data_IF_925216744766
#
_entry.id   IF_925216744766
#
_cell.length_a   1.000
_cell.length_b   1.000
_cell.length_c   1.000
_cell.angle_alpha   90.00
_cell.angle_beta   90.00
_cell.angle_gamma   90.00
#
_symmetry.space_group_name_H-M   'P 1'
#
loop_
_entity.id
_entity.type
_entity.pdbx_description
1 polymer ?
#
# COMPACT_ATOMS: atom_id res chain seq x y z
N UNK A 1 -12.27 6.13 -20.53
CA UNK A 1 -11.09 5.27 -20.73
C UNK A 1 -12.03 4.18 -21.24
N UNK A 2 -11.25 3.53 -22.82
CA UNK A 2 -11.42 2.37 -23.16
C UNK A 2 -10.87 1.23 -22.70
N UNK A 3 -11.60 0.20 -22.78
CA UNK A 3 -11.29 -1.07 -22.30
C UNK A 3 -10.01 -1.46 -22.15
N UNK A 4 -8.97 -1.28 -23.63
CA UNK A 4 -7.54 -1.45 -23.43
C UNK A 4 -6.87 -0.64 -22.72
N UNK A 5 -7.02 0.64 -22.27
CA UNK A 5 -6.80 2.08 -21.40
C UNK A 5 -6.92 1.31 -20.13
N UNK A 6 -8.14 0.92 -19.99
CA UNK A 6 -8.68 0.33 -18.56
C UNK A 6 -7.73 -0.89 -18.09
N UNK A 7 -7.55 -1.33 -18.77
CA UNK A 7 -7.26 -2.64 -18.58
C UNK A 7 -5.12 -2.69 -18.39
N UNK A 8 -4.85 -2.09 -18.78
CA UNK A 8 -2.91 -1.60 -19.14
C UNK A 8 -2.94 -0.40 -17.62
N UNK A 9 -3.89 0.36 -17.44
CA UNK A 9 -3.82 0.96 -16.05
C UNK A 9 -4.00 -0.37 -14.91
N UNK A 10 -4.88 -1.06 -15.13
CA UNK A 10 -4.89 -1.80 -13.86
C UNK A 10 -3.49 -2.77 -13.87
N UNK A 11 -3.01 -3.28 -15.07
CA UNK A 11 -1.53 -3.73 -14.70
C UNK A 11 -0.64 -3.28 -14.38
N UNK A 12 -0.50 -1.68 -14.92
CA UNK A 12 0.32 -0.87 -14.05
C UNK A 12 0.15 -0.87 -12.58
N UNK A 13 -1.14 -0.33 -11.96
CA UNK A 13 -1.27 -0.44 -10.92
C UNK A 13 -1.01 -2.13 -10.02
N UNK A 14 -0.87 -2.95 -10.57
CA UNK A 14 -0.52 -4.38 -9.48
C UNK A 14 1.05 -4.23 -9.89
N UNK A 15 1.53 -3.60 -10.84
CA UNK A 15 3.61 -4.08 -11.01
C UNK A 15 3.93 -3.08 -10.17
N UNK A 16 3.34 -1.76 -10.10
CA UNK A 16 3.79 -0.77 -9.10
C UNK A 16 3.74 -0.72 -7.68
N UNK A 17 2.35 -1.44 -7.48
CA UNK A 17 1.99 -1.90 -5.95
C UNK A 17 2.86 -3.27 -5.42
N UNK A 18 3.20 -3.76 -6.31
CA UNK A 18 4.13 -5.50 -6.15
C UNK A 18 5.74 -4.46 -5.65
N UNK A 19 6.26 -3.33 -6.15
CA UNK A 19 7.28 -2.88 -6.38
C UNK A 19 7.62 -1.88 -5.09
N UNK A 20 6.41 -1.47 -4.69
CA UNK A 20 5.93 -0.94 -3.44
C UNK A 20 6.21 -1.66 -2.28
N UNK A 21 6.02 -3.17 -2.42
CA UNK A 21 5.73 -3.91 -1.16
C UNK A 21 7.11 -4.64 -1.04
N UNK A 22 7.43 -4.67 -2.28
CA UNK A 22 9.35 -5.96 -2.32
C UNK A 22 10.15 -4.29 -1.84
N UNK A 23 9.96 -3.29 -2.10
CA UNK A 23 11.00 -2.20 -0.92
C UNK A 23 10.33 -2.36 0.18
N UNK A 24 9.35 -2.13 0.90
CA UNK A 24 9.11 -1.84 2.03
C UNK A 24 9.43 -3.11 3.09
N UNK A 25 9.24 -3.82 2.26
CA UNK A 25 9.40 -5.36 2.91
C UNK A 25 11.51 -5.53 3.22
N UNK A 26 12.12 -5.19 2.64
CA UNK A 26 13.26 -5.30 2.26
C UNK A 26 13.60 -3.85 3.51
N UNK A 27 12.93 -2.77 3.99
CA UNK A 27 13.58 -1.77 4.44
C UNK A 27 13.40 -2.08 5.85
N UNK A 28 14.67 -2.12 6.55
CA UNK A 28 15.16 -2.20 7.98
C UNK A 28 15.26 -0.71 9.27
N UNK A 29 15.12 0.68 8.78
CA UNK A 29 15.09 1.73 9.07
C UNK A 29 14.37 2.43 9.08
N UNK A 30 13.43 3.36 10.17
CA UNK A 30 12.62 4.28 9.77
C UNK A 30 13.10 5.20 8.76
N UNK A 31 14.32 6.00 8.48
CA UNK A 31 14.68 6.83 7.45
C UNK A 31 14.28 6.08 5.93
N UNK A 32 14.63 5.07 5.96
CA UNK A 32 14.58 4.41 4.79
C UNK A 32 13.03 4.07 4.33
N UNK A 33 12.12 3.97 5.73
CA UNK A 33 10.47 3.96 5.30
C UNK A 33 10.26 5.36 5.02
N UNK A 34 10.70 6.48 5.48
CA UNK A 34 10.77 8.07 5.20
C UNK A 34 11.57 8.24 3.46
N UNK A 35 12.30 7.55 3.37
CA UNK A 35 12.80 7.97 1.79
C UNK A 35 11.86 7.23 1.10
N UNK A 36 11.30 5.76 1.26
CA UNK A 36 10.22 5.50 0.87
C UNK A 36 8.69 6.28 0.19
N UNK A 37 7.99 7.56 1.17
CA UNK A 37 6.90 8.30 1.42
C UNK A 37 6.55 9.08 -0.08
N UNK A 38 7.47 9.14 -0.66
CA UNK A 38 7.24 10.02 -1.68
C UNK A 38 6.39 8.99 -2.85
N UNK A 39 7.37 7.97 -3.19
CA UNK A 39 6.74 6.68 -3.94
C UNK A 39 5.40 5.88 -3.39
N UNK A 40 4.97 5.73 -2.15
CA UNK A 40 4.05 5.34 -1.42
C UNK A 40 2.79 6.71 -1.87
N UNK A 41 2.85 8.14 -1.50
CA UNK A 41 1.80 9.08 -2.31
C UNK A 41 1.54 8.60 -3.61
N UNK A 42 2.87 9.04 -4.64
CA UNK A 42 2.54 8.76 -5.99
C UNK A 42 1.56 7.77 -6.04
N UNK A 43 1.78 6.90 -5.71
CA UNK A 43 0.98 5.53 -6.47
C UNK A 43 -0.50 5.47 -5.52
N UNK A 44 -0.45 5.81 -4.11
CA UNK A 44 -2.12 6.22 -3.48
C UNK A 44 -2.68 6.79 -4.61
N UNK A 45 -2.53 8.34 -5.05
CA UNK A 45 -2.82 9.43 -5.70
C UNK A 45 -3.37 8.35 -7.11
N UNK A 46 -2.70 7.56 -7.79
CA UNK A 46 -2.78 7.18 -9.22
C UNK A 46 -4.16 6.24 -9.02
N UNK A 47 -4.02 5.05 -7.67
CA UNK A 47 -5.28 4.14 -7.32
C UNK A 47 -6.50 5.70 -7.10
N UNK A 48 -5.94 6.32 -6.52
CA UNK A 48 -7.72 6.94 -5.65
C UNK A 48 -8.08 7.78 -6.77
N UNK A 49 -6.97 8.59 -7.69
CA UNK A 49 -7.71 9.16 -9.06
C UNK A 49 -8.81 8.61 -9.93
N UNK A 50 -8.42 7.26 -10.19
CA UNK A 50 -8.78 6.36 -10.90
C UNK A 50 -9.94 5.11 -10.22
N UNK A 51 -9.76 4.70 -9.20
CA UNK A 51 -10.94 4.11 -8.34
C UNK A 51 -10.96 3.98 -7.28
N UNK A 52 -10.78 5.63 -6.62
CA UNK A 52 -11.19 5.78 -5.11
C UNK A 52 -13.03 6.16 -5.40
N UNK A 53 -13.73 5.40 -4.50
CA UNK A 53 -14.87 6.31 -4.06
C UNK A 53 -15.32 7.22 -3.16
N UNK A 54 -15.49 8.13 -3.37
CA UNK A 54 -16.11 9.69 -2.33
C UNK A 54 -16.29 8.92 -0.93
N UNK A 55 -15.57 9.47 -0.14
CA UNK A 55 -14.63 8.93 1.40
C UNK A 55 -15.82 9.66 1.82
N UNK A 56 -16.58 9.14 3.13
CA UNK A 56 -17.01 9.65 3.92
C UNK A 56 -16.82 10.17 4.79
N UNK A 57 -15.40 10.83 5.01
CA UNK A 57 -14.70 11.27 5.94
C UNK A 57 -14.27 12.47 5.22
N UNK A 58 -13.66 12.67 4.09
CA UNK A 58 -13.61 13.98 3.62
C UNK A 58 -14.06 14.05 2.49
N UNK A 59 -13.95 15.06 1.74
CA UNK A 59 -13.87 15.77 0.32
C UNK A 59 -13.26 14.61 -0.68
N UNK A 60 -12.30 13.40 -0.20
CA UNK A 60 -11.52 13.36 -1.29
C UNK A 60 -12.21 11.88 -1.55
N UNK A 61 -11.34 11.49 -2.69
CA UNK A 61 -11.87 10.02 -3.46
C UNK A 61 -10.53 8.75 -2.34
N UNK A 62 -11.18 7.86 -1.98
CA UNK A 62 -10.25 7.04 -1.48
C UNK A 62 -10.65 5.25 -1.97
N UNK A 63 -9.41 4.58 -2.41
CA UNK A 63 -9.92 3.17 -2.53
C UNK A 63 -9.16 2.17 -1.62
N UNK A 64 -10.04 1.32 -1.75
CA UNK A 64 -9.80 0.18 -0.72
C UNK A 64 -8.71 -0.38 -0.90
N UNK A 65 -7.77 -0.38 -1.85
CA UNK A 65 -6.62 -0.82 -2.13
C UNK A 65 -5.59 0.28 -1.31
N UNK A 66 -6.10 1.35 -1.33
CA UNK A 66 -4.74 2.62 -0.83
C UNK A 66 -5.03 2.44 0.63
N UNK A 67 -6.19 2.32 1.16
CA UNK A 67 -6.23 2.29 2.61
C UNK A 67 -5.36 0.78 3.12
N UNK A 68 -5.36 -0.03 2.41
CA UNK A 68 -5.01 -1.58 2.83
C UNK A 68 -3.57 -1.42 2.42
N UNK A 69 -2.57 -0.49 1.59
CA UNK A 69 -1.50 -0.03 1.78
C UNK A 69 -1.14 0.63 3.00
N UNK A 70 -1.94 1.51 3.43
CA UNK A 70 -1.47 2.71 4.33
C UNK A 70 -1.51 1.63 6.03
N UNK A 71 -2.26 1.09 5.98
CA UNK A 71 -2.41 -0.02 7.34
C UNK A 71 -1.31 -1.15 6.72
N UNK A 72 -0.52 -1.30 6.10
CA UNK A 72 0.24 -2.10 5.85
C UNK A 72 1.96 -1.30 5.92
N UNK A 73 1.72 -0.50 5.82
CA UNK A 73 3.19 1.09 5.79
C UNK A 73 2.94 1.20 7.19
N UNK A 74 1.68 1.46 8.22
CA UNK A 74 1.95 2.22 9.65
C UNK A 74 1.66 0.72 10.35
N UNK A 75 1.89 -0.86 10.39
CA UNK A 75 2.14 -1.79 10.65
C UNK A 75 3.93 -1.92 10.34
N UNK A 76 4.52 -1.57 9.34
CA UNK A 76 5.87 -1.42 9.04
C UNK A 76 6.23 -0.88 9.70
N UNK A 77 6.44 0.65 9.68
CA UNK A 77 6.55 1.61 11.01
C UNK A 77 7.06 1.16 12.36
N UNK A 78 5.51 0.51 12.66
CA UNK A 78 5.41 0.13 13.75
C UNK A 78 6.52 -1.06 14.09
N UNK A 79 7.09 -1.61 13.59
CA UNK A 79 7.59 -3.15 13.33
C UNK A 79 9.38 -2.61 13.76
N UNK A 80 9.17 -1.19 13.19
CA UNK A 80 10.85 -0.77 12.84
C UNK A 80 10.93 0.43 14.56
N UNK A 81 10.14 0.58 15.45
CA UNK A 81 10.23 1.48 16.13
C UNK A 81 11.85 0.30 17.18
N UNK A 82 12.02 1.07 18.22
CA UNK A 82 12.96 0.21 18.81
C UNK A 82 12.61 -0.69 20.06
N UNK A 83 11.01 -0.28 20.58
CA UNK A 83 10.68 -1.48 21.53
C UNK A 83 10.11 -2.41 20.85
N UNK A 84 9.79 -2.31 19.59
CA UNK A 84 9.06 -3.56 18.69
C UNK A 84 10.08 -4.45 17.75
N UNK A 85 11.36 -4.51 18.00
CA UNK A 85 12.38 -5.07 17.37
C UNK A 85 12.34 -6.29 17.65
N UNK A 86 12.19 -6.46 18.46
CA UNK A 86 12.32 -8.21 19.37
C UNK A 86 10.56 -8.39 19.37
N UNK A 87 9.84 -7.89 18.90
CA UNK A 87 8.39 -8.23 19.59
C UNK A 87 7.52 -9.14 18.87
N UNK A 88 8.09 -10.02 18.90
CA UNK A 88 6.86 -10.95 17.28
C UNK A 88 5.88 -10.67 17.20
N UNK A 89 4.76 -9.71 17.95
CA UNK A 89 3.23 -9.96 16.86
C UNK A 89 3.50 -8.70 16.10
N UNK A 90 4.11 -7.99 16.78
CA UNK A 90 4.16 -6.39 15.63
C UNK A 90 4.56 -6.80 14.28
N UNK A 91 6.00 -7.94 14.21
CA UNK A 91 6.46 -8.16 12.97
C UNK A 91 5.78 -9.29 12.19
N UNK A 92 4.92 -10.27 13.07
CA UNK A 92 3.64 -10.72 12.43
C UNK A 92 2.67 -9.86 11.89
N UNK A 93 2.40 -8.96 12.71
CA UNK A 93 1.19 -8.13 12.02
C UNK A 93 1.56 -7.28 10.87
N UNK A 94 2.91 -6.58 10.87
CA UNK A 94 3.29 -5.95 9.31
C UNK A 94 3.45 -7.23 8.71
N UNK A 95 4.14 -8.38 8.43
CA UNK A 95 4.35 -8.98 7.41
C UNK A 95 2.89 -9.72 6.90
N UNK A 96 1.31 -9.96 7.98
CA UNK A 96 0.16 -9.99 7.74
C UNK A 96 -0.59 -9.18 6.81
N UNK A 97 -0.52 -7.87 7.19
CA UNK A 97 -1.10 -6.47 6.37
C UNK A 97 -0.14 -6.30 4.83
N UNK A 98 1.17 -6.32 4.88
CA UNK A 98 1.49 -6.58 3.85
C UNK A 98 1.26 -7.80 2.89
N UNK A 99 1.23 -8.51 3.31
CA UNK A 99 0.88 -10.21 2.48
C UNK A 99 -0.61 -10.06 2.14
N UNK A 100 -1.61 -8.99 3.36
CA UNK A 100 -3.25 -8.55 2.49
C UNK A 100 -2.95 -7.78 1.73
N UNK A 101 -2.50 -6.61 1.65
CA UNK A 101 -2.34 -5.60 0.29
C UNK A 101 -1.67 -6.67 -0.88
N UNK A 102 -1.28 -7.59 -0.78
CA UNK A 102 -1.28 -8.23 -1.85
C UNK A 102 -2.17 -8.90 -2.79
N UNK A 103 -2.69 -9.95 -1.38
CA UNK A 103 -4.38 -10.39 -2.16
C UNK A 103 -5.33 -9.73 -2.33
N UNK A 104 -5.30 -8.39 -2.02
CA UNK A 104 -5.75 -7.16 -2.65
C UNK A 104 -5.57 -6.94 -3.86
N UNK A 105 -4.42 -6.79 -4.05
CA UNK A 105 -4.05 -6.39 -5.10
C UNK A 105 -4.13 -7.07 -6.58
N UNK A 106 -3.82 -8.29 -5.93
CA UNK A 106 -4.19 -9.30 -6.86
C UNK A 106 -5.26 -9.89 -7.36
N UNK A 107 -6.38 -9.55 -6.28
CA UNK A 107 -7.40 -10.21 -6.17
C UNK A 107 -7.99 -9.09 -7.02
N UNK A 108 -8.22 -7.89 -7.56
CA UNK A 108 -8.93 -6.88 -8.62
C UNK A 108 -10.02 -6.37 -7.29
N UNK A 109 -9.73 -6.80 -5.85
CA UNK A 109 -11.02 -6.53 -5.55
C UNK A 109 -11.29 -4.64 -4.89
N UNK A 110 -10.56 -4.05 -5.16
CA UNK A 110 -10.64 -2.72 -5.44
C UNK A 110 -11.20 -1.79 -6.57
N UNK A 111 -11.50 -2.12 -7.54
CA UNK A 111 -11.92 -2.41 -9.10
C UNK A 111 -13.30 -2.04 -9.45
#
# INVERSE_FOLDING_TARGET
MDYLERAKLINQIIEDGHIIIDKMRSISTLPELEELGPDIEKYADLIDDNFGEPSNVDDGMESSLTMSLYVALDWKRKSLYPENLDYEPTQVLAKDFMDGFIEELDGESWI
#
